data_IF_347348183802
#
_entry.id   IF_347348183802
#
_cell.length_a   1.000
_cell.length_b   1.000
_cell.length_c   1.000
_cell.angle_alpha   90.00
_cell.angle_beta   90.00
_cell.angle_gamma   90.00
#
_symmetry.space_group_name_H-M   'P 1'
#
loop_
_entity.id
_entity.type
_entity.pdbx_description
1 polymer ?
#
# COMPACT_ATOMS: atom_id res chain seq x y z
N UNK A 1 -34.26 -2.13 21.43
CA UNK A 1 -32.44 -3.38 21.46
C UNK A 1 -32.69 -3.71 19.71
N UNK A 2 -33.76 -4.46 19.69
CA UNK A 2 -33.51 -5.21 18.15
C UNK A 2 -32.97 -4.25 17.03
N UNK A 3 -33.32 -2.67 17.22
CA UNK A 3 -32.84 -1.63 16.39
C UNK A 3 -30.91 -1.31 16.04
N UNK A 4 -30.44 -1.79 17.41
CA UNK A 4 -28.89 -1.49 18.03
C UNK A 4 -28.49 -2.82 17.04
N UNK A 5 -29.08 -4.12 17.27
CA UNK A 5 -28.28 -5.43 16.80
C UNK A 5 -28.28 -5.16 15.32
N UNK A 6 -29.54 -4.91 14.20
CA UNK A 6 -29.67 -4.94 13.19
C UNK A 6 -28.47 -3.37 12.30
N UNK A 7 -27.86 -2.77 13.46
CA UNK A 7 -27.09 -1.57 12.69
C UNK A 7 -25.53 -2.03 12.96
N UNK A 8 -25.13 -3.02 13.79
CA UNK A 8 -24.03 -3.84 14.41
C UNK A 8 -24.07 -4.73 12.76
N UNK A 9 -25.07 -5.27 12.59
CA UNK A 9 -25.55 -6.19 11.37
C UNK A 9 -25.05 -5.49 9.98
N UNK A 10 -25.68 -4.18 9.76
CA UNK A 10 -24.98 -3.34 8.82
C UNK A 10 -23.86 -2.97 8.99
N UNK A 11 -23.61 -2.38 10.20
CA UNK A 11 -21.92 -2.09 10.13
C UNK A 11 -20.77 -2.86 9.68
N UNK A 12 -20.99 -3.79 10.41
CA UNK A 12 -20.23 -5.32 9.64
C UNK A 12 -20.36 -5.63 8.05
N UNK A 13 -21.43 -5.54 7.16
CA UNK A 13 -21.33 -5.84 6.01
C UNK A 13 -20.84 -4.35 5.20
N UNK A 14 -21.49 -3.30 5.36
CA UNK A 14 -19.99 -2.10 4.76
C UNK A 14 -18.84 -2.39 5.12
N UNK A 15 -18.51 -2.64 6.70
CA UNK A 15 -16.89 -3.08 7.08
C UNK A 15 -16.51 -3.73 6.07
N UNK A 16 -17.03 -4.53 5.52
CA UNK A 16 -16.52 -6.11 5.00
C UNK A 16 -16.66 -5.45 3.32
N UNK A 17 -17.29 -4.53 2.61
CA UNK A 17 -17.37 -4.17 1.35
C UNK A 17 -16.13 -3.03 1.72
N UNK A 18 -15.76 -2.21 2.90
CA UNK A 18 -14.64 -1.59 2.77
C UNK A 18 -12.83 -1.95 2.88
N UNK A 19 -12.86 -3.26 3.45
CA UNK A 19 -12.29 -3.81 3.30
C UNK A 19 -11.62 -4.35 2.37
N UNK A 20 -12.74 -5.00 1.55
CA UNK A 20 -12.60 -5.58 0.32
C UNK A 20 -12.06 -4.35 -0.71
N UNK A 21 -12.66 -2.66 -0.97
CA UNK A 21 -11.99 -2.07 -1.57
C UNK A 21 -10.07 -1.58 -1.05
N UNK A 22 -10.27 -1.34 0.04
CA UNK A 22 -8.37 -1.56 0.65
C UNK A 22 -8.08 -2.21 -0.14
N UNK A 23 -8.09 -3.51 0.07
CA UNK A 23 -7.37 -4.54 -0.33
C UNK A 23 -7.29 -4.15 -1.46
N UNK A 24 -8.42 -4.21 -2.48
CA UNK A 24 -8.15 -3.65 -3.86
C UNK A 24 -7.16 -2.43 -4.04
N UNK A 25 -7.07 -1.62 -3.43
CA UNK A 25 -6.29 -0.23 -3.27
C UNK A 25 -5.14 -0.25 -3.49
N UNK A 26 -4.64 -1.34 -2.31
CA UNK A 26 -2.91 -1.61 -1.60
C UNK A 26 -2.82 -2.50 -2.68
N UNK A 27 -3.20 -3.62 -3.27
CA UNK A 27 -2.97 -4.62 -4.56
C UNK A 27 -2.47 -3.39 -5.81
N UNK A 28 -3.03 -2.57 -5.82
CA UNK A 28 -3.35 -1.15 -6.99
C UNK A 28 -2.08 -0.60 -6.68
N UNK A 29 -1.52 -0.23 -5.50
CA UNK A 29 -0.58 0.88 -5.08
C UNK A 29 0.40 0.00 -5.09
N UNK A 30 0.65 -1.12 -4.64
CA UNK A 30 1.54 -2.00 -4.58
C UNK A 30 2.15 -2.67 -6.57
N UNK A 31 1.18 -2.54 -7.45
CA UNK A 31 1.59 -3.04 -8.66
C UNK A 31 1.88 -1.23 -9.01
N UNK A 32 1.46 -0.24 -9.11
CA UNK A 32 1.60 0.52 -9.25
C UNK A 32 3.74 1.20 -8.77
N UNK A 33 4.27 0.73 -7.65
CA UNK A 33 5.26 0.55 -6.53
C UNK A 33 6.09 -0.20 -7.49
N UNK A 34 5.90 -1.41 -8.31
CA UNK A 34 6.69 -2.25 -9.00
C UNK A 34 6.75 -1.77 -10.67
N UNK A 35 5.87 -0.63 -11.28
CA UNK A 35 5.86 0.07 -12.24
C UNK A 35 7.46 0.85 -12.09
N UNK A 36 6.76 1.39 -11.11
CA UNK A 36 7.99 2.52 -10.98
C UNK A 36 9.15 2.12 -10.60
N UNK A 37 9.24 1.35 -10.08
CA UNK A 37 10.72 0.54 -9.77
C UNK A 37 11.33 0.08 -10.96
N UNK A 38 10.42 -0.13 -12.04
CA UNK A 38 10.94 -0.75 -13.76
C UNK A 38 11.47 0.47 -13.97
N UNK A 39 10.89 1.70 -14.05
CA UNK A 39 10.94 2.98 -14.74
C UNK A 39 12.36 3.67 -13.97
N UNK A 40 12.98 3.25 -12.69
CA UNK A 40 13.97 4.13 -11.77
C UNK A 40 15.14 2.87 -12.13
N UNK A 41 15.30 1.73 -12.55
CA UNK A 41 15.88 0.68 -13.18
C UNK A 41 16.38 1.22 -14.10
N UNK A 42 15.35 1.52 -15.67
CA UNK A 42 15.75 2.23 -16.93
C UNK A 42 16.20 3.35 -16.88
N UNK A 43 16.27 4.45 -15.43
CA UNK A 43 16.74 5.97 -15.50
C UNK A 43 18.32 5.29 -15.21
N UNK A 44 18.54 4.67 -14.23
CA UNK A 44 19.70 3.66 -13.89
C UNK A 44 20.50 3.61 -14.47
N UNK A 45 20.19 2.76 -15.94
CA UNK A 45 20.80 2.33 -17.11
C UNK A 45 21.23 3.71 -17.78
N UNK A 46 20.20 4.20 -17.96
CA UNK A 46 20.67 5.45 -18.95
C UNK A 46 21.80 6.45 -18.22
N UNK A 47 21.92 6.15 -17.02
CA UNK A 47 22.58 7.15 -16.30
C UNK A 47 23.71 6.40 -16.16
N UNK A 48 23.94 5.14 -16.06
CA UNK A 48 24.81 4.62 -16.12
C UNK A 48 25.98 5.09 -17.79
N UNK A 49 25.01 5.13 -19.05
CA UNK A 49 25.26 4.92 -20.46
C UNK A 49 25.92 6.70 -20.57
N UNK A 50 25.22 7.25 -19.84
CA UNK A 50 25.40 9.03 -19.86
C UNK A 50 26.99 9.25 -19.12
N UNK A 51 27.15 8.86 -18.28
CA UNK A 51 28.29 8.71 -17.49
C UNK A 51 29.31 8.07 -18.27
N UNK A 52 29.09 7.07 -18.83
CA UNK A 52 30.40 6.60 -20.22
C UNK A 52 30.55 7.30 -21.27
N UNK A 53 29.47 7.71 -21.72
CA UNK A 53 29.50 8.43 -22.90
C UNK A 53 30.10 10.00 -22.34
N UNK A 54 30.19 10.27 -21.26
CA UNK A 54 30.74 11.17 -20.73
C UNK A 54 32.37 11.36 -20.50
N UNK A 55 32.67 10.07 -20.21
CA UNK A 55 33.96 9.41 -20.09
C UNK A 55 34.72 9.39 -21.31
N UNK A 56 34.33 8.98 -22.37
CA UNK A 56 34.79 8.90 -23.45
C UNK A 56 34.93 10.00 -24.28
N UNK A 57 33.99 11.26 -23.85
CA UNK A 57 33.92 12.76 -24.55
C UNK A 57 35.64 13.22 -23.84
N UNK A 58 35.76 13.59 -22.13
CA UNK A 58 36.52 13.04 -21.03
C UNK A 58 38.08 13.27 -22.25
N UNK A 59 37.98 11.43 -22.38
CA UNK A 59 38.92 11.63 -22.80
C UNK A 59 39.56 11.89 -24.42
N UNK A 60 38.25 12.17 -25.14
CA UNK A 60 38.76 12.20 -26.54
C UNK A 60 39.04 13.95 -26.21
N UNK A 61 38.30 14.79 -25.65
CA UNK A 61 38.85 16.47 -24.79
C UNK A 61 40.52 16.25 -24.42
N UNK A 62 40.98 15.48 -23.98
CA UNK A 62 42.37 15.80 -23.27
C UNK A 62 43.49 15.34 -24.57
N UNK A 63 42.62 14.19 -25.43
CA UNK A 63 43.36 13.71 -26.90
C UNK A 63 43.34 15.00 -27.44
N UNK A 64 42.35 16.10 -27.70
CA UNK A 64 42.35 17.31 -28.13
C UNK A 64 43.55 18.75 -27.31
N UNK A 65 44.13 18.55 -26.48
CA UNK A 65 45.33 19.55 -26.01
C UNK A 65 44.23 20.45 -25.90
N UNK A 66 44.79 21.78 -25.75
CA UNK A 66 43.78 23.02 -25.42
C UNK A 66 42.62 23.33 -26.69
N UNK A 67 42.62 22.63 -27.42
CA UNK A 67 41.70 22.87 -28.61
C UNK A 67 40.16 21.72 -27.81
N UNK A 68 40.47 20.90 -26.90
CA UNK A 68 39.49 20.23 -26.29
C UNK A 68 39.35 20.70 -25.26
N UNK A 69 39.98 21.75 -24.04
CA UNK A 69 39.69 21.89 -23.04
C UNK A 69 38.26 22.51 -22.50
N UNK A 70 37.94 23.03 -23.25
CA UNK A 70 36.45 23.81 -23.30
C UNK A 70 35.00 22.32 -23.07
N UNK A 71 35.44 21.40 -23.73
CA UNK A 71 34.77 20.46 -24.02
C UNK A 71 34.61 19.26 -22.77
N UNK A 72 36.19 19.42 -22.38
CA UNK A 72 36.16 18.49 -21.14
C UNK A 72 35.84 18.77 -19.99
N UNK A 73 35.53 20.31 -20.28
CA UNK A 73 34.48 21.01 -18.96
C UNK A 73 32.97 20.40 -18.93
N UNK A 74 32.89 20.38 -19.98
CA UNK A 74 30.96 19.79 -20.06
C UNK A 74 31.23 18.26 -20.06
N UNK A 75 32.06 17.63 -20.68
CA UNK A 75 32.22 16.05 -20.46
C UNK A 75 32.83 15.65 -18.56
N UNK A 76 32.97 16.37 -18.28
CA UNK A 76 33.16 16.30 -16.93
C UNK A 76 31.83 16.46 -15.50
N UNK A 77 31.20 17.67 -16.07
CA UNK A 77 29.58 17.91 -16.02
C UNK A 77 28.85 16.94 -16.27
N UNK A 78 28.42 16.64 -17.12
CA UNK A 78 28.49 15.46 -18.04
C UNK A 78 28.25 14.19 -17.13
N UNK A 79 29.16 13.95 -16.89
CA UNK A 79 29.68 12.54 -15.29
C UNK A 79 29.16 12.89 -14.55
N UNK A 80 29.29 14.02 -13.64
CA UNK A 80 28.39 14.55 -12.61
C UNK A 80 26.90 14.16 -12.16
N UNK A 81 26.50 15.06 -13.30
CA UNK A 81 25.01 14.43 -13.31
C UNK A 81 24.74 13.64 -13.88
N UNK A 82 25.08 12.52 -14.06
CA UNK A 82 24.72 11.10 -14.41
C UNK A 82 25.25 10.17 -13.19
N UNK A 83 26.24 10.31 -12.65
CA UNK A 83 26.41 9.85 -11.02
C UNK A 83 25.49 10.12 -10.23
N UNK A 84 25.18 11.75 -10.09
CA UNK A 84 24.14 12.23 -9.43
C UNK A 84 22.49 11.57 -9.67
N UNK A 85 22.34 11.69 -11.14
CA UNK A 85 21.14 10.42 -11.36
C UNK A 85 20.94 9.36 -10.79
N UNK A 86 22.10 8.46 -11.16
CA UNK A 86 22.46 6.95 -10.47
C UNK A 86 22.25 6.70 -9.22
N UNK A 87 22.86 7.68 -8.32
CA UNK A 87 22.44 7.92 -6.97
C UNK A 87 21.12 8.28 -6.60
N UNK A 88 20.62 8.86 -7.51
CA UNK A 88 18.87 9.29 -6.76
C UNK A 88 18.03 8.19 -7.05
N UNK A 89 18.17 7.46 -8.56
CA UNK A 89 17.52 6.08 -8.40
C UNK A 89 17.55 5.11 -7.65
N UNK A 90 18.92 4.70 -6.92
CA UNK A 90 19.13 4.17 -5.34
C UNK A 90 18.14 4.38 -4.60
N UNK A 91 18.32 5.71 -4.32
CA UNK A 91 17.38 6.18 -3.36
C UNK A 91 16.03 6.30 -3.06
N UNK A 92 14.94 5.98 -4.49
CA UNK A 92 13.68 5.89 -5.21
C UNK A 92 13.53 4.61 -4.92
N UNK A 93 14.94 3.41 -5.60
CA UNK A 93 14.36 1.75 -5.09
C UNK A 93 13.99 1.74 -3.62
N UNK A 94 15.14 2.24 -2.50
CA UNK A 94 15.18 2.22 -1.28
C UNK A 94 13.19 2.69 -1.00
N UNK A 95 13.33 3.74 -1.30
CA UNK A 95 11.85 4.37 -0.77
C UNK A 95 10.53 3.62 -1.36
N UNK A 96 11.08 2.87 -2.61
CA UNK A 96 9.49 1.97 -2.98
C UNK A 96 9.63 0.66 -2.48
N UNK A 97 10.99 0.34 -1.85
CA UNK A 97 10.93 -0.83 -0.64
C UNK A 97 10.01 -0.66 0.48
N UNK A 98 10.52 0.76 1.06
CA UNK A 98 9.45 0.92 2.00
C UNK A 98 8.22 1.16 2.19
N UNK A 99 7.44 1.60 0.68
CA UNK A 99 6.68 1.43 0.60
C UNK A 99 6.13 0.09 0.74
N UNK A 100 6.31 -0.69 -0.22
CA UNK A 100 5.70 -2.37 -0.36
C UNK A 100 5.75 -2.45 0.96
N UNK A 101 6.41 -2.64 2.04
CA UNK A 101 6.49 -3.12 2.75
C UNK A 101 5.15 -2.56 4.01
N UNK A 102 5.16 -1.07 4.07
CA UNK A 102 3.64 -0.24 4.53
C UNK A 102 2.28 -1.16 3.84
N UNK A 103 2.06 -1.01 2.53
CA UNK A 103 1.56 -2.01 1.79
C UNK A 103 1.34 -3.16 2.77
N UNK A 104 2.42 -4.18 2.67
CA UNK A 104 2.10 -5.71 3.32
C UNK A 104 1.41 -5.28 4.61
N UNK A 105 1.63 -4.27 5.44
CA UNK A 105 1.32 -4.06 7.05
C UNK A 105 -0.06 -3.76 6.81
N UNK A 106 -0.52 -3.00 5.83
CA UNK A 106 -1.96 -2.34 5.26
C UNK A 106 -2.91 -3.97 5.32
N UNK A 107 -2.18 -4.56 4.42
CA UNK A 107 -2.67 -6.12 3.96
C UNK A 107 -2.73 -6.94 4.99
N UNK A 108 -2.09 -6.77 5.79
CA UNK A 108 -1.93 -7.81 7.16
C UNK A 108 -3.37 -7.09 8.78
N UNK A 109 -2.70 -5.89 8.46
CA UNK A 109 -4.59 -5.45 9.18
C UNK A 109 -5.78 -5.64 8.97
N UNK A 110 -5.95 -5.27 7.18
CA UNK A 110 -7.32 -5.15 6.60
C UNK A 110 -7.79 -6.88 6.54
N UNK A 111 -6.88 -8.20 6.59
CA UNK A 111 -6.95 -9.32 7.18
C UNK A 111 -7.46 -9.18 8.61
N UNK A 112 -6.79 -8.82 9.58
CA UNK A 112 -7.44 -9.14 11.40
C UNK A 112 -8.20 -8.47 11.45
N UNK A 113 -8.48 -7.22 10.29
CA UNK A 113 -10.27 -6.90 10.68
C UNK A 113 -11.22 -7.52 10.44
N UNK A 114 -11.12 -8.50 9.01
CA UNK A 114 -11.50 -8.99 8.36
C UNK A 114 -12.14 -10.21 9.33
N UNK A 115 -11.66 -10.84 10.02
CA UNK A 115 -11.58 -11.63 11.35
C UNK A 115 -12.67 -11.13 12.29
N UNK A 116 -12.32 -10.18 12.84
CA UNK A 116 -12.57 -9.16 13.72
C UNK A 116 -14.12 -8.99 13.61
N UNK A 117 -14.65 -8.69 11.95
CA UNK A 117 -16.10 -8.29 11.49
C UNK A 117 -16.58 -9.90 11.50
N UNK A 118 -16.05 -10.58 11.69
CA UNK A 118 -16.71 -12.33 11.06
C UNK A 118 -16.61 -12.46 12.28
N UNK A 119 -16.08 -12.22 13.20
CA UNK A 119 -16.32 -12.70 14.80
C UNK A 119 -17.54 -12.04 15.70
N UNK A 120 -17.66 -10.62 15.13
CA UNK A 120 -18.57 -9.43 15.46
C UNK A 120 -20.13 -9.90 14.62
N UNK A 121 -19.65 -10.12 13.89
CA UNK A 121 -21.13 -11.00 13.35
C UNK A 121 -21.82 -12.40 14.23
N UNK A 122 -20.62 -12.54 14.21
CA UNK A 122 -21.86 -14.41 15.07
C UNK A 122 -21.72 -14.02 16.22
N UNK A 123 -21.30 -12.86 16.93
CA UNK A 123 -21.41 -12.73 18.39
C UNK A 123 -22.89 -12.00 18.42
N UNK A 124 -22.76 -11.04 17.28
CA UNK A 124 -24.38 -10.19 16.67
C UNK A 124 -25.67 -11.26 16.87
N UNK A 125 -25.01 -12.23 16.07
CA UNK A 125 -26.34 -13.11 15.80
C UNK A 125 -26.54 -14.88 16.75
N UNK A 126 -25.52 -14.54 18.37
CA UNK A 126 -25.90 -14.91 19.31
C UNK A 126 -26.52 -14.32 20.41
N UNK A 127 -26.06 -12.59 20.44
CA UNK A 127 -26.92 -11.86 21.05
C UNK A 127 -28.54 -12.01 20.48
N UNK A 128 -28.55 -11.43 19.16
CA UNK A 128 -30.08 -12.01 18.89
C UNK A 128 -30.86 -13.36 19.29
N UNK A 129 -30.24 -14.69 19.21
CA UNK A 129 -30.51 -15.75 19.63
C UNK A 129 -31.09 -15.66 21.52
N UNK A 130 -30.11 -15.18 21.96
CA UNK A 130 -30.17 -14.81 23.49
C UNK A 130 -31.62 -13.90 23.41
N UNK A 131 -31.77 -13.21 22.78
CA UNK A 131 -32.64 -11.95 23.08
C UNK A 131 -34.33 -12.92 22.48
N UNK A 132 -34.54 -13.28 21.56
CA UNK A 132 -35.64 -14.67 21.61
C UNK A 132 -35.83 -15.01 22.60
N UNK A 133 -34.85 -15.60 22.91
CA UNK A 133 -35.44 -16.54 24.28
C UNK A 133 -35.79 -16.08 25.12
N UNK A 134 -35.14 -14.57 25.59
CA UNK A 134 -35.65 -13.99 26.76
C UNK A 134 -36.95 -13.33 26.79
N UNK A 135 -37.32 -12.85 25.17
CA UNK A 135 -38.89 -12.61 25.13
C UNK A 135 -39.95 -13.57 25.25
N UNK A 136 -39.64 -14.64 24.78
CA UNK A 136 -40.35 -16.07 24.91
C UNK A 136 -40.43 -16.27 26.18
N UNK A 137 -39.66 -16.24 27.26
CA UNK A 137 -39.69 -16.35 29.00
C UNK A 137 -40.53 -14.87 29.24
N UNK A 138 -40.32 -13.73 28.84
CA UNK A 138 -41.24 -12.68 29.59
C UNK A 138 -42.35 -13.18 28.86
N UNK A 139 -42.91 -13.67 27.94
CA UNK A 139 -44.04 -13.81 27.26
C UNK A 139 -44.88 -15.22 28.24
N UNK A 140 -44.09 -16.21 28.61
CA UNK A 140 -44.16 -16.87 29.26
C UNK A 140 -44.46 -16.57 30.93
N UNK A 141 -43.75 -15.43 31.00
CA UNK A 141 -43.89 -14.75 32.74
C UNK A 141 -46.08 -14.36 32.62
N UNK A 142 -45.80 -13.17 31.53
CA UNK A 142 -46.91 -12.63 31.29
C UNK A 142 -48.11 -13.60 31.37
N UNK A 143 -48.04 -14.84 30.37
CA UNK A 143 -49.41 -15.40 30.37
C UNK A 143 -49.27 -16.45 31.91
N UNK A 144 -48.72 -16.48 32.76
CA UNK A 144 -48.52 -17.30 33.74
C UNK A 144 -49.04 -16.45 34.89
N UNK A 145 -49.23 -15.14 35.01
CA UNK A 145 -49.15 -14.32 35.39
C UNK A 145 -50.69 -14.02 35.50
N UNK A 146 -51.68 -14.10 34.32
CA UNK A 146 -53.03 -13.73 33.67
C UNK A 146 -53.12 -15.38 33.67
N UNK A 147 -53.07 -16.55 34.68
CA UNK A 147 -53.71 -17.92 34.94
C UNK A 147 -53.40 -17.74 36.34
N UNK A 148 -52.93 -17.29 37.01
CA UNK A 148 -53.47 -16.68 38.37
C UNK A 148 -54.72 -15.73 39.38
#
# INVERSE_FOLDING_TARGET
MVKGVNSITNQAQELAIAQDQSTEAANKAKGSADETKNISKFIKEIAEQTNLLGLNAAIEAARAGEQGRGFGIVADEVRKLAVHSANATVNIENSLNDMKELIETILQHIGKMNTLTQTQAALTEQVNSSMDEINKMSQSLVDFTKTL
#
